data_IF_194270681185
#
_entry.id   IF_194270681185
#
_cell.length_a   1.000
_cell.length_b   1.000
_cell.length_c   1.000
_cell.angle_alpha   90.00
_cell.angle_beta   90.00
_cell.angle_gamma   90.00
#
_symmetry.space_group_name_H-M   'P 1'
#
loop_
_entity.id
_entity.type
_entity.pdbx_description
1 polymer ?
#
# COMPACT_ATOMS: atom_id res chain seq x y z
N UNK A 1 -44.42 32.01 -7.46
CA UNK A 1 -43.33 33.17 -7.97
C UNK A 1 -42.31 33.93 -6.64
N UNK A 2 -41.42 32.38 -7.03
CA UNK A 2 -40.35 33.12 -6.73
C UNK A 2 -39.40 33.91 -6.02
N UNK A 3 -39.45 34.65 -4.24
CA UNK A 3 -39.52 35.84 -3.96
C UNK A 3 -37.71 36.12 -4.32
N UNK A 4 -37.59 37.06 -4.97
CA UNK A 4 -36.06 37.48 -5.30
C UNK A 4 -35.86 38.19 -4.11
N UNK A 5 -34.53 37.54 -3.86
CA UNK A 5 -33.63 38.79 -2.87
C UNK A 5 -32.82 39.92 -3.21
N UNK A 6 -33.10 40.73 -2.87
CA UNK A 6 -32.33 41.68 -3.49
C UNK A 6 -31.40 42.46 -2.34
N UNK A 7 -29.96 42.68 -2.58
CA UNK A 7 -28.79 43.25 -2.15
C UNK A 7 -28.10 44.17 -3.27
N UNK A 8 -28.72 45.67 -2.82
CA UNK A 8 -28.48 46.46 -3.91
C UNK A 8 -28.59 46.94 -5.27
N UNK A 9 -27.37 46.42 -6.24
CA UNK A 9 -28.06 46.58 -7.40
C UNK A 9 -27.93 44.89 -7.81
N UNK A 10 -27.57 44.00 -6.84
CA UNK A 10 -27.68 42.74 -7.58
C UNK A 10 -28.74 42.13 -6.65
N UNK A 11 -29.46 40.98 -7.84
CA UNK A 11 -30.25 39.89 -7.14
C UNK A 11 -30.04 38.39 -7.29
N UNK A 12 -30.45 37.71 -6.56
CA UNK A 12 -30.13 36.55 -6.46
C UNK A 12 -31.54 35.57 -6.56
N UNK A 13 -30.65 34.75 -7.77
CA UNK A 13 -31.98 33.83 -8.45
C UNK A 13 -31.43 32.81 -7.16
N UNK A 14 -32.93 32.25 -7.10
CA UNK A 14 -32.71 30.87 -6.34
C UNK A 14 -33.31 29.76 -7.69
N UNK A 15 -32.98 28.70 -8.39
CA UNK A 15 -33.40 27.76 -9.07
C UNK A 15 -33.51 26.26 -8.71
N UNK A 16 -34.40 25.86 -8.75
CA UNK A 16 -35.12 24.39 -8.35
C UNK A 16 -34.11 23.45 -9.15
N UNK A 17 -33.02 22.80 -8.89
CA UNK A 17 -32.38 21.76 -9.78
C UNK A 17 -33.05 20.68 -9.51
N UNK A 18 -32.71 19.49 -10.79
CA UNK A 18 -32.81 18.28 -10.33
C UNK A 18 -32.19 17.78 -9.49
N UNK A 19 -30.97 18.16 -8.81
CA UNK A 19 -29.66 17.62 -8.66
C UNK A 19 -28.95 19.03 -8.10
N UNK A 20 -28.46 18.41 -6.59
CA UNK A 20 -27.57 19.92 -6.26
C UNK A 20 -26.27 19.45 -6.80
N UNK A 21 -25.24 21.03 -6.91
CA UNK A 21 -24.32 21.00 -7.13
C UNK A 21 -23.04 19.88 -6.79
N UNK A 22 -22.99 19.89 -5.00
CA UNK A 22 -22.46 19.16 -4.46
C UNK A 22 -23.61 17.99 -3.85
N UNK A 23 -23.68 16.79 -4.11
CA UNK A 23 -24.96 15.48 -4.11
C UNK A 23 -24.68 15.79 -2.67
N UNK A 24 -25.90 15.89 -1.91
CA UNK A 24 -26.49 16.09 -0.32
C UNK A 24 -27.79 14.81 -0.44
N UNK A 25 -27.11 13.98 0.26
CA UNK A 25 -25.99 13.67 0.97
C UNK A 25 -24.97 13.22 0.30
N UNK A 26 -23.63 13.55 0.87
CA UNK A 26 -22.52 12.32 0.51
C UNK A 26 -23.09 10.97 0.89
N UNK A 27 -23.57 10.40 -0.15
CA UNK A 27 -23.79 8.84 0.34
C UNK A 27 -23.16 8.02 0.85
N UNK A 28 -23.51 7.82 2.03
CA UNK A 28 -22.58 7.39 3.04
C UNK A 28 -22.96 5.74 3.48
N UNK A 29 -22.29 5.14 1.85
CA UNK A 29 -22.48 3.94 1.36
C UNK A 29 -21.86 3.59 3.30
N UNK A 30 -22.54 1.19 2.89
CA UNK A 30 -22.21 1.05 4.28
C UNK A 30 -21.01 1.44 4.85
N UNK A 31 -21.19 1.90 5.99
CA UNK A 31 -20.26 1.32 7.00
C UNK A 31 -19.94 0.94 7.92
N UNK A 32 -18.56 0.18 8.32
CA UNK A 32 -18.89 -0.96 9.55
C UNK A 32 -18.30 -0.36 10.93
N UNK A 33 -19.01 -0.17 12.16
CA UNK A 33 -18.75 0.10 12.90
C UNK A 33 -18.13 -0.89 14.16
N UNK A 34 -17.57 -0.20 15.13
CA UNK A 34 -17.07 -1.22 16.04
C UNK A 34 -15.83 -2.78 15.33
N UNK A 35 -15.25 -2.26 14.26
CA UNK A 35 -14.11 -3.11 13.63
C UNK A 35 -12.84 -2.77 14.85
N UNK A 36 -12.28 -3.73 14.79
CA UNK A 36 -10.32 -3.79 14.67
C UNK A 36 -9.65 -3.93 13.93
N UNK A 37 -8.96 -2.81 13.96
CA UNK A 37 -8.22 -2.49 12.63
C UNK A 37 -6.38 -3.27 12.46
N UNK A 38 -6.33 -3.85 11.85
CA UNK A 38 -4.79 -4.65 11.98
C UNK A 38 -4.03 -4.40 10.94
N UNK A 39 -2.90 -3.69 11.65
CA UNK A 39 -1.42 -3.49 9.79
C UNK A 39 -0.46 -4.31 10.06
N UNK A 40 -0.49 -4.72 9.17
CA UNK A 40 0.51 -6.33 9.09
C UNK A 40 0.62 -7.08 8.00
N UNK A 41 1.03 -8.34 7.85
CA UNK A 41 1.59 -9.01 6.67
C UNK A 41 0.87 -10.26 6.95
N UNK A 42 0.20 -10.76 5.77
CA UNK A 42 -0.26 -12.07 5.54
C UNK A 42 1.10 -13.09 5.12
N UNK A 43 1.02 -13.95 6.32
CA UNK A 43 2.86 -14.91 6.41
C UNK A 43 2.75 -16.13 5.42
N UNK A 44 1.29 -16.64 5.29
CA UNK A 44 1.01 -17.55 4.75
C UNK A 44 -0.35 -17.63 4.52
N UNK A 45 -1.33 -18.74 3.88
CA UNK A 45 -2.46 -18.62 3.53
C UNK A 45 -3.46 -18.08 4.19
N UNK A 46 -3.30 -18.89 5.83
CA UNK A 46 -3.77 -19.06 6.67
C UNK A 46 -3.57 -18.14 7.94
N UNK A 47 -2.35 -17.62 8.08
CA UNK A 47 -2.05 -16.58 8.70
C UNK A 47 -1.52 -15.47 8.40
N UNK A 48 -1.87 -14.49 9.41
CA UNK A 48 -1.45 -12.90 9.32
C UNK A 48 -0.70 -12.54 10.10
N UNK A 49 0.08 -11.68 10.21
CA UNK A 49 1.23 -11.39 10.99
C UNK A 49 0.70 -9.79 11.14
N UNK A 50 -0.04 -9.26 12.91
CA UNK A 50 -0.23 -7.66 12.75
C UNK A 50 0.67 -7.51 13.51
N UNK A 51 1.33 -6.28 13.42
CA UNK A 51 2.32 -4.97 13.75
C UNK A 51 1.59 -4.08 14.60
N UNK A 52 0.46 -3.95 14.34
CA UNK A 52 -0.19 -3.11 14.91
C UNK A 52 -1.51 -3.70 14.80
N UNK A 53 -2.61 -3.04 16.15
CA UNK A 53 -3.87 -3.00 16.43
C UNK A 53 -4.70 -1.98 16.84
N UNK A 54 -5.49 -1.69 16.40
CA UNK A 54 -7.01 -0.74 16.89
C UNK A 54 -7.49 -0.56 16.89
N UNK A 55 -8.45 -0.74 17.92
CA UNK A 55 -9.61 -0.67 18.73
C UNK A 55 -10.64 0.18 18.21
N UNK A 56 -12.15 -0.26 17.75
CA UNK A 56 -13.35 0.74 18.23
C UNK A 56 -12.77 1.66 16.52
N UNK A 57 -12.41 1.30 15.44
CA UNK A 57 -12.06 1.74 14.29
C UNK A 57 -13.34 1.37 13.36
N UNK A 58 -14.00 2.35 12.32
CA UNK A 58 -14.74 2.20 11.42
C UNK A 58 -14.43 2.37 10.12
N UNK A 59 -14.83 1.76 9.10
CA UNK A 59 -14.91 1.75 7.89
C UNK A 59 -15.88 2.29 6.69
N UNK A 60 -15.31 2.70 6.12
CA UNK A 60 -16.76 3.30 4.91
C UNK A 60 -16.21 3.07 4.02
N UNK A 61 -17.10 2.06 3.12
CA UNK A 61 -16.85 1.78 1.50
C UNK A 61 -16.92 3.17 0.65
N UNK A 62 -16.65 3.73 -0.45
CA UNK A 62 -16.61 5.10 -1.07
C UNK A 62 -16.71 4.61 -2.64
N UNK A 63 -17.31 3.33 -3.21
CA UNK A 63 -17.68 2.90 -4.43
C UNK A 63 -17.39 4.04 -5.52
N UNK A 64 -18.54 5.04 -5.69
CA UNK A 64 -18.12 6.07 -6.23
C UNK A 64 -17.47 6.66 -6.13
N UNK A 65 -16.84 6.95 -5.19
CA UNK A 65 -15.36 7.73 -4.81
C UNK A 65 -14.19 6.53 -5.33
N UNK A 66 -14.73 5.41 -5.27
CA UNK A 66 -13.40 4.46 -5.51
C UNK A 66 -12.37 4.56 -4.22
N UNK A 67 -12.61 4.90 -2.87
CA UNK A 67 -11.48 5.00 -1.96
C UNK A 67 -12.17 4.35 -0.90
N UNK A 68 -11.80 3.83 0.17
CA UNK A 68 -12.23 3.26 1.38
C UNK A 68 -11.21 4.07 2.51
N UNK A 69 -12.12 4.37 3.50
CA UNK A 69 -11.77 5.40 4.77
C UNK A 69 -11.68 4.94 5.98
N UNK A 70 -11.10 5.10 6.48
CA UNK A 70 -10.90 4.27 8.35
C UNK A 70 -11.14 5.65 8.68
N UNK A 71 -11.57 5.36 10.13
CA UNK A 71 -11.29 6.09 11.59
C UNK A 71 -11.29 5.31 12.42
N UNK A 72 -10.42 6.14 12.95
CA UNK A 72 -10.09 5.43 14.21
C UNK A 72 -9.19 6.78 15.15
N UNK A 73 -9.28 6.11 16.49
CA UNK A 73 -9.00 7.67 17.59
C UNK A 73 -7.36 6.61 18.50
N UNK A 74 -6.32 7.65 18.52
CA UNK A 74 -5.27 6.68 18.45
C UNK A 74 -5.18 7.66 19.82
N UNK A 75 -4.28 7.90 21.15
CA UNK A 75 -3.45 8.53 22.26
C UNK A 75 -4.07 9.64 22.16
N UNK A 76 -5.99 9.79 22.45
CA UNK A 76 -6.73 10.78 22.12
C UNK A 76 -6.61 11.74 20.50
N UNK A 77 -5.99 11.57 19.67
CA UNK A 77 -5.87 11.96 19.07
C UNK A 77 -7.28 11.41 17.44
N UNK A 78 -7.65 12.20 16.58
CA UNK A 78 -8.45 11.16 15.50
C UNK A 78 -7.85 10.97 14.39
N UNK A 79 -7.64 9.25 13.79
CA UNK A 79 -7.42 10.20 11.96
C UNK A 79 -8.13 9.78 11.54
N UNK A 80 -8.03 9.90 10.35
CA UNK A 80 -8.18 9.04 9.07
C UNK A 80 -7.30 8.57 7.94
N UNK A 81 -7.98 7.66 7.82
CA UNK A 81 -6.69 6.90 6.47
C UNK A 81 -7.92 7.09 5.24
N UNK A 82 -7.20 7.29 4.42
CA UNK A 82 -7.55 7.06 3.05
C UNK A 82 -7.16 5.89 2.00
N UNK A 83 -7.71 5.10 1.19
CA UNK A 83 -7.23 4.17 0.36
C UNK A 83 -7.50 3.95 -0.83
N UNK A 84 -7.14 4.47 -2.23
CA UNK A 84 -8.07 4.44 -3.17
C UNK A 84 -7.87 2.67 -3.80
N UNK A 85 -8.61 3.04 -4.55
CA UNK A 85 -8.87 1.12 -4.69
C UNK A 85 -8.07 0.86 -6.41
N UNK A 86 -7.39 1.48 -6.79
CA UNK A 86 -6.24 1.55 -7.53
C UNK A 86 -4.92 1.28 -6.42
N UNK A 87 -4.59 1.34 -5.50
CA UNK A 87 -3.38 0.85 -4.14
C UNK A 87 -4.19 -0.64 -3.77
N UNK A 88 -5.19 -1.10 -4.11
CA UNK A 88 -5.91 -2.42 -3.49
C UNK A 88 -5.40 -3.72 -5.06
N UNK A 89 -4.58 -4.94 -4.22
CA UNK A 89 -4.84 -6.04 -5.23
C UNK A 89 -5.38 -7.16 -5.04
N UNK A 90 -5.97 -7.22 -4.32
CA UNK A 90 -7.25 -7.94 -3.98
C UNK A 90 -7.78 -7.71 -2.32
N UNK A 91 -8.99 -8.43 -2.61
CA UNK A 91 -9.80 -8.60 -0.73
C UNK A 91 -10.07 -10.05 -0.70
N UNK A 92 -9.76 -9.91 0.39
CA UNK A 92 -10.43 -11.92 1.11
C UNK A 92 -11.25 -11.36 1.88
N UNK A 93 -12.31 -12.33 2.15
CA UNK A 93 -13.02 -12.23 3.31
C UNK A 93 -12.80 -13.81 3.73
N UNK A 94 -12.41 -14.06 4.86
CA UNK A 94 -12.13 -15.12 5.62
C UNK A 94 -13.22 -15.52 6.84
N UNK A 95 -13.80 -16.66 7.06
CA UNK A 95 -14.49 -16.82 7.94
C UNK A 95 -14.47 -18.08 8.48
N UNK A 96 -13.68 -18.18 9.39
CA UNK A 96 -12.74 -19.60 10.09
C UNK A 96 -14.07 -20.11 11.07
N UNK A 97 -14.20 -21.10 10.75
CA UNK A 97 -15.18 -22.12 11.65
C UNK A 97 -15.25 -22.05 13.17
N UNK A 98 -15.91 -21.52 13.20
CA UNK A 98 -16.25 -21.51 14.87
C UNK A 98 -15.46 -20.33 15.78
N UNK A 99 -14.89 -19.27 14.66
CA UNK A 99 -14.92 -18.02 15.41
C UNK A 99 -16.08 -17.20 15.43
N UNK A 100 -16.07 -16.68 16.35
CA UNK A 100 -17.19 -15.44 16.54
C UNK A 100 -16.84 -13.87 16.00
N UNK A 101 -15.59 -13.98 14.68
CA UNK A 101 -15.07 -13.28 14.28
C UNK A 101 -14.70 -13.62 12.95
N UNK A 102 -15.30 -12.51 11.70
CA UNK A 102 -15.18 -12.61 10.20
C UNK A 102 -13.97 -11.43 10.43
N UNK A 103 -12.91 -12.29 9.26
CA UNK A 103 -11.60 -10.74 8.85
C UNK A 103 -11.78 -10.65 7.04
N UNK A 104 -11.60 -9.22 7.02
CA UNK A 104 -11.43 -8.64 5.76
C UNK A 104 -10.23 -8.53 5.62
N UNK A 105 -9.46 -9.10 4.73
CA UNK A 105 -7.96 -8.90 4.22
C UNK A 105 -8.00 -8.08 2.76
N UNK A 106 -7.46 -6.54 3.07
CA UNK A 106 -7.30 -5.28 1.63
C UNK A 106 -5.44 -5.90 1.85
N UNK A 107 -5.58 -6.62 0.68
CA UNK A 107 -4.07 -6.48 0.05
C UNK A 107 -3.29 -5.48 -1.29
N UNK A 108 -2.46 -5.21 -0.10
CA UNK A 108 -1.78 -3.47 -0.87
C UNK A 108 -1.39 -3.54 -1.57
N UNK A 109 -1.13 -2.81 -2.75
CA UNK A 109 0.11 -2.03 -3.98
C UNK A 109 0.03 -0.57 -3.24
N UNK A 110 -0.69 0.04 -2.88
CA UNK A 110 -0.10 1.44 -2.18
C UNK A 110 -0.71 1.24 -0.64
N UNK A 111 0.17 2.00 -0.19
CA UNK A 111 -0.80 2.66 1.24
C UNK A 111 -1.48 3.95 1.29
N UNK A 112 -2.01 3.43 2.44
CA UNK A 112 -3.18 5.18 2.91
C UNK A 112 -2.63 5.99 2.93
N UNK A 113 -3.24 7.03 2.72
CA UNK A 113 -2.81 8.49 2.82
C UNK A 113 -3.55 8.69 4.46
N UNK A 114 -2.61 9.57 5.46
CA UNK A 114 -3.37 9.63 6.51
C UNK A 114 -3.42 10.87 7.08
N UNK A 115 -4.74 11.51 7.63
CA UNK A 115 -5.01 12.40 7.90
C UNK A 115 -5.17 12.23 9.60
N UNK A 116 -4.47 13.34 10.44
CA UNK A 116 -5.14 13.64 12.07
C UNK A 116 -6.37 14.99 11.91
N UNK A 117 -7.10 14.75 12.59
CA UNK A 117 -8.16 15.46 12.89
C UNK A 117 -7.50 16.78 13.45
N UNK A 118 -8.37 18.04 13.04
CA UNK A 118 -7.49 19.47 13.64
C UNK A 118 -8.56 19.75 15.02
N UNK A 119 -8.08 19.49 16.41
CA UNK A 119 -8.22 20.35 17.74
C UNK A 119 -9.17 21.61 17.55
N UNK A 120 -10.19 22.25 16.99
CA UNK A 120 -10.72 23.28 17.05
C UNK A 120 -11.11 24.15 18.46
N UNK A 121 -10.10 25.00 18.38
CA UNK A 121 -10.00 25.82 19.74
C UNK A 121 -11.23 26.31 20.63
N UNK A 122 -11.78 26.11 21.60
CA UNK A 122 -12.78 26.66 21.92
C UNK A 122 -13.18 27.84 22.27
N UNK A 123 -13.88 28.34 21.33
CA UNK A 123 -14.41 29.99 20.99
C UNK A 123 -14.75 30.72 19.43
N UNK A 124 -14.35 29.90 18.46
CA UNK A 124 -14.51 30.33 17.39
C UNK A 124 -15.84 29.36 16.98
N UNK A 125 -16.63 30.47 16.74
CA UNK A 125 -18.34 29.94 16.38
C UNK A 125 -18.68 28.88 16.12
N UNK A 126 -19.30 28.26 16.75
CA UNK A 126 -19.93 26.81 16.78
C UNK A 126 -21.14 27.06 15.82
N UNK A 127 -20.53 27.04 14.28
CA UNK A 127 -21.39 26.75 12.87
C UNK A 127 -21.70 25.25 12.87
N UNK A 128 -21.98 24.61 13.04
CA UNK A 128 -22.38 23.19 13.41
C UNK A 128 -23.95 22.94 12.91
N UNK A 129 -24.06 23.62 11.75
CA UNK A 129 -25.16 23.45 10.77
C UNK A 129 -24.88 21.90 9.87
N UNK A 130 -24.00 21.68 10.20
CA UNK A 130 -23.49 19.77 9.14
C UNK A 130 -23.65 18.60 10.37
N UNK A 131 -24.35 17.89 9.88
CA UNK A 131 -24.39 16.19 10.56
C UNK A 131 -22.38 16.04 10.58
N UNK A 132 -22.09 16.34 9.94
CA UNK A 132 -20.62 15.92 9.14
C UNK A 132 -19.42 16.34 9.38
N UNK A 133 -18.37 15.77 9.59
CA UNK A 133 -17.26 16.46 9.44
C UNK A 133 -16.99 17.66 8.31
N UNK A 134 -16.74 18.59 7.85
CA UNK A 134 -16.08 19.27 6.66
C UNK A 134 -14.52 18.82 6.09
N UNK A 135 -14.03 18.83 5.40
CA UNK A 135 -12.48 18.06 4.23
C UNK A 135 -11.95 19.33 4.97
N UNK A 136 -11.80 20.56 5.80
CA UNK A 136 -11.60 21.48 6.20
C UNK A 136 -10.80 20.66 7.95
N UNK A 137 -11.58 19.69 8.33
CA UNK A 137 -11.06 19.31 9.61
C UNK A 137 -10.08 18.24 9.64
N UNK A 138 -9.36 17.90 8.26
CA UNK A 138 -8.32 16.93 8.30
C UNK A 138 -7.39 17.28 7.55
N UNK A 139 -6.22 17.51 8.41
CA UNK A 139 -4.52 17.93 7.96
C UNK A 139 -3.91 16.32 7.85
N UNK A 140 -3.30 16.35 6.43
CA UNK A 140 -2.56 15.32 5.86
C UNK A 140 -1.01 15.23 6.97
N UNK A 141 -0.83 13.89 7.39
CA UNK A 141 0.28 13.60 8.10
C UNK A 141 1.02 12.42 7.52
N UNK A 142 2.03 12.28 8.54
CA UNK A 142 2.82 10.90 8.51
C UNK A 142 2.45 9.47 9.20
N UNK A 143 3.17 8.62 9.25
CA UNK A 143 2.24 7.62 9.88
C UNK A 143 2.40 7.91 11.58
N UNK A 144 1.56 7.58 12.10
CA UNK A 144 1.37 7.67 13.37
C UNK A 144 1.63 6.79 14.82
N UNK A 145 2.17 5.41 14.02
CA UNK A 145 2.48 4.31 14.52
C UNK A 145 4.41 4.75 14.76
N UNK A 146 4.84 4.58 15.71
CA UNK A 146 6.61 4.91 16.04
C UNK A 146 7.13 4.01 15.29
N UNK A 147 6.52 2.85 14.95
CA UNK A 147 7.14 1.36 14.27
C UNK A 147 7.26 1.74 12.71
N UNK A 148 5.95 2.94 11.93
CA UNK A 148 5.63 2.91 9.99
C UNK A 148 5.49 1.92 10.31
N UNK A 149 4.18 1.21 10.86
CA UNK A 149 4.15 -0.02 10.46
C UNK A 149 2.78 0.20 9.50
N UNK A 150 2.27 1.51 9.24
CA UNK A 150 1.08 1.11 8.19
C UNK A 150 2.30 1.20 6.40
N UNK A 151 3.25 2.06 6.82
CA UNK A 151 4.60 1.76 5.80
C UNK A 151 4.69 0.43 5.66
N UNK A 152 5.12 -0.36 6.82
CA UNK A 152 5.27 -2.09 6.43
C UNK A 152 4.41 -2.47 6.32
N UNK A 153 3.09 -2.19 6.53
CA UNK A 153 2.19 -3.28 6.20
C UNK A 153 1.88 -3.87 4.54
N UNK A 154 1.97 -5.15 4.29
CA UNK A 154 1.47 -5.21 2.71
C UNK A 154 0.17 -5.65 3.14
N UNK A 155 -0.79 -5.74 4.03
CA UNK A 155 -2.25 -6.49 3.84
C UNK A 155 -3.20 -5.31 5.71
N UNK A 156 -3.86 -4.87 4.96
CA UNK A 156 -5.11 -4.03 6.12
C UNK A 156 -5.93 -5.34 6.22
N UNK A 157 -6.15 -5.77 7.72
CA UNK A 157 -7.12 -6.45 8.73
C UNK A 157 -7.86 -6.01 9.24
N UNK A 158 -9.58 -6.22 8.27
CA UNK A 158 -10.28 -5.86 9.18
C UNK A 158 -11.13 -6.84 10.15
N UNK A 159 -11.04 -7.06 11.46
CA UNK A 159 -11.82 -8.40 12.54
C UNK A 159 -13.20 -7.55 13.00
N UNK A 160 -13.67 -8.52 12.45
CA UNK A 160 -15.05 -7.93 12.00
C UNK A 160 -15.83 -8.89 13.30
N UNK A 161 -17.19 -8.17 13.60
CA UNK A 161 -18.37 -8.82 14.34
C UNK A 161 -18.61 -9.99 13.72
N UNK A 162 -19.22 -11.14 14.23
CA UNK A 162 -20.02 -12.12 13.21
C UNK A 162 -21.33 -11.69 12.37
N UNK A 163 -21.68 -10.68 13.55
CA UNK A 163 -23.47 -10.35 12.82
C UNK A 163 -22.84 -9.03 11.98
N UNK A 164 -21.84 -8.81 11.93
CA UNK A 164 -21.62 -7.62 11.03
C UNK A 164 -21.83 -7.86 9.40
N UNK A 165 -22.94 -6.56 8.75
CA UNK A 165 -23.47 -6.73 7.22
C UNK A 165 -22.41 -6.15 6.47
N UNK A 166 -21.95 -7.00 5.67
CA UNK A 166 -20.38 -6.65 5.36
C UNK A 166 -21.13 -6.14 3.68
N UNK A 167 -20.76 -4.90 3.35
CA UNK A 167 -20.63 -4.39 1.74
C UNK A 167 -21.25 -5.52 0.70
N UNK A 168 -21.70 -5.41 -0.07
CA UNK A 168 -21.22 -5.95 -1.68
C UNK A 168 -20.41 -5.85 -2.27
N UNK A 169 -19.17 -6.88 -1.81
CA UNK A 169 -17.87 -6.60 -2.39
C UNK A 169 -17.60 -7.54 -3.69
N UNK A 170 -18.72 -8.17 -4.13
CA UNK A 170 -17.92 -9.16 -5.62
C UNK A 170 -19.16 -7.94 -6.41
N UNK A 171 -19.49 -7.15 -6.49
CA UNK A 171 -20.11 -6.31 -7.21
C UNK A 171 -19.12 -4.70 -7.68
N UNK A 172 -18.43 -4.77 -6.92
CA UNK A 172 -17.40 -3.67 -6.32
C UNK A 172 -15.87 -3.80 -6.61
N UNK A 173 -15.83 -5.18 -6.25
CA UNK A 173 -14.21 -5.64 -6.34
C UNK A 173 -14.07 -6.91 -7.46
N UNK A 174 -13.50 -6.54 -8.88
CA UNK A 174 -13.05 -7.92 -9.54
C UNK A 174 -12.59 -8.95 -8.94
N UNK A 175 -11.39 -8.60 -8.08
CA UNK A 175 -10.36 -9.45 -7.45
C UNK A 175 -10.91 -9.52 -5.82
N UNK A 176 -12.49 -9.97 -5.83
CA UNK A 176 -12.78 -10.44 -4.39
C UNK A 176 -12.95 -12.18 -4.43
N UNK A 177 -11.98 -12.42 -3.03
CA UNK A 177 -11.90 -13.95 -2.78
C UNK A 177 -12.90 -13.92 -1.12
N UNK A 178 -13.36 -15.33 -1.67
CA UNK A 178 -13.93 -15.70 0.12
C UNK A 178 -13.59 -16.77 0.30
N UNK A 179 -13.08 -17.34 1.99
CA UNK A 179 -12.25 -18.66 2.13
C UNK A 179 -13.18 -18.97 3.68
N UNK A 180 -13.68 -19.84 3.92
CA UNK A 180 -14.21 -20.32 5.03
C UNK A 180 -13.39 -21.34 5.68
N UNK A 181 -12.20 -21.21 5.27
CA UNK A 181 -10.95 -22.13 5.99
C UNK A 181 -10.24 -21.63 7.44
N UNK A 182 -9.45 -22.00 7.87
CA UNK A 182 -8.80 -22.06 8.92
C UNK A 182 -7.91 -20.49 9.14
N UNK A 183 -8.20 -19.93 9.74
CA UNK A 183 -7.43 -18.21 9.58
C UNK A 183 -7.04 -17.74 11.24
N UNK A 184 -5.88 -16.92 10.78
CA UNK A 184 -5.61 -16.81 12.48
C UNK A 184 -4.50 -15.38 12.38
N UNK A 185 -5.13 -14.26 13.08
CA UNK A 185 -4.35 -13.41 13.30
C UNK A 185 -3.75 -13.79 14.36
N UNK A 186 -2.08 -13.19 14.35
CA UNK A 186 -0.72 -13.16 15.13
C UNK A 186 -0.56 -12.02 15.37
N UNK A 187 -0.01 -11.68 16.73
CA UNK A 187 0.55 -10.44 17.04
C UNK A 187 2.15 -10.67 16.57
N UNK A 188 2.65 -9.88 15.59
CA UNK A 188 4.37 -10.11 15.72
C UNK A 188 4.93 -8.23 15.70
N UNK A 189 6.22 -8.60 15.25
CA UNK A 189 7.34 -7.30 15.15
C UNK A 189 7.37 -7.07 13.89
N UNK A 190 7.98 -5.83 13.40
CA UNK A 190 8.63 -5.09 12.29
C UNK A 190 9.22 -5.71 11.57
N UNK A 191 9.27 -5.66 10.90
CA UNK A 191 10.70 -6.67 10.30
C UNK A 191 11.87 -5.77 9.13
N UNK A 192 11.22 -4.04 9.18
CA UNK A 192 12.02 -3.10 8.41
C UNK A 192 13.63 -3.04 9.02
N UNK A 193 14.71 -2.89 8.26
CA UNK A 193 16.31 -2.75 9.23
C UNK A 193 16.30 -1.27 9.12
N UNK A 194 15.20 -0.27 8.67
CA UNK A 194 15.28 1.13 8.74
C UNK A 194 14.04 1.84 9.34
N UNK A 195 14.02 2.38 10.26
CA UNK A 195 12.39 3.09 11.07
C UNK A 195 11.94 4.42 10.37
N UNK A 196 13.01 5.07 9.54
CA UNK A 196 12.58 6.20 8.91
C UNK A 196 12.37 6.32 7.26
N UNK A 197 12.82 5.18 6.74
CA UNK A 197 12.49 4.59 4.83
C UNK A 197 12.16 3.24 5.56
N UNK A 198 10.79 3.07 5.08
CA UNK A 198 9.74 1.53 5.50
C UNK A 198 9.44 1.43 4.17
N UNK A 199 9.03 -0.21 3.87
CA UNK A 199 9.97 -1.08 4.16
C UNK A 199 10.79 -1.27 3.56
N UNK A 200 11.91 -1.51 4.08
CA UNK A 200 13.41 -2.20 3.58
C UNK A 200 13.51 -3.24 4.41
N UNK A 201 13.98 -4.42 3.84
CA UNK A 201 14.85 -5.90 4.02
C UNK A 201 16.51 -5.66 3.70
N UNK A 202 17.06 -6.10 4.72
CA UNK A 202 18.80 -6.64 4.82
C UNK A 202 19.20 -7.94 4.80
N UNK A 203 19.61 -8.65 4.66
CA UNK A 203 20.23 -10.00 4.68
C UNK A 203 20.41 -9.77 6.06
N UNK A 204 20.14 -11.24 6.87
CA UNK A 204 21.13 -11.50 7.76
C UNK A 204 22.79 -11.93 7.84
N UNK A 205 23.25 -11.16 9.13
CA UNK A 205 24.35 -10.72 9.26
C UNK A 205 25.25 -12.16 8.37
N UNK A 206 26.56 -11.81 7.72
CA UNK A 206 27.03 -12.93 6.66
C UNK A 206 27.12 -12.99 5.39
N UNK A 207 25.61 -12.92 4.56
CA UNK A 207 24.96 -12.75 3.64
C UNK A 207 25.41 -11.27 2.48
N UNK A 208 26.13 -11.25 1.66
CA UNK A 208 26.66 -10.20 1.35
C UNK A 208 25.76 -10.34 -0.18
N UNK A 209 25.02 -9.61 -0.63
CA UNK A 209 24.31 -9.28 -1.97
C UNK A 209 24.60 -8.35 -2.71
N UNK A 210 24.59 -8.34 -4.41
CA UNK A 210 24.83 -7.48 -5.14
C UNK A 210 23.64 -6.88 -5.20
N UNK A 211 24.26 -5.53 -5.01
CA UNK A 211 23.10 -4.30 -4.84
C UNK A 211 21.70 -4.66 -5.91
N UNK A 212 21.69 -4.94 -7.14
CA UNK A 212 21.12 -5.22 -7.80
C UNK A 212 19.70 -6.03 -7.44
N UNK A 213 20.38 -7.55 -7.15
CA UNK A 213 19.56 -8.33 -6.66
C UNK A 213 18.73 -7.80 -4.89
N UNK A 214 19.57 -7.19 -4.30
CA UNK A 214 18.93 -6.78 -3.06
C UNK A 214 17.75 -5.25 -3.16
N UNK A 215 18.15 -5.00 -4.09
CA UNK A 215 16.74 -3.45 -4.62
C UNK A 215 15.73 -4.64 -5.67
N UNK A 216 16.07 -5.51 -6.03
CA UNK A 216 14.98 -6.42 -6.55
C UNK A 216 14.34 -6.68 -5.56
N UNK A 217 14.67 -7.44 -4.79
CA UNK A 217 13.78 -8.08 -3.38
C UNK A 217 13.39 -7.01 -2.78
N UNK A 218 13.88 -5.91 -2.61
CA UNK A 218 13.28 -4.78 -1.87
C UNK A 218 11.62 -4.15 -2.48
N UNK A 219 12.01 -4.32 -3.72
CA UNK A 219 10.96 -4.14 -4.34
C UNK A 219 9.94 -4.96 -4.29
N UNK A 220 9.39 -6.11 -4.95
CA UNK A 220 8.82 -7.67 -4.48
C UNK A 220 8.21 -7.42 -3.16
N UNK A 221 8.79 -7.06 -2.31
CA UNK A 221 8.10 -6.57 -0.36
C UNK A 221 7.72 -6.17 -0.55
N UNK A 222 7.95 -5.13 -1.38
CA UNK A 222 7.24 -2.91 -1.71
C UNK A 222 5.90 -3.25 -2.50
N UNK A 223 6.42 -4.12 -3.67
CA UNK A 223 5.14 -4.70 -4.25
C UNK A 223 3.90 -5.78 -3.96
N UNK A 224 4.09 -6.18 -2.46
CA UNK A 224 3.34 -7.02 -2.01
C UNK A 224 3.24 -8.37 -2.41
N UNK A 225 4.74 -8.75 -3.50
CA UNK A 225 4.64 -9.96 -3.90
C UNK A 225 5.40 -11.31 -2.98
N UNK A 226 6.08 -10.41 -2.14
CA UNK A 226 7.05 -11.07 -1.18
C UNK A 226 6.47 -10.78 0.38
N UNK A 227 6.47 -11.72 1.30
CA UNK A 227 6.14 -10.90 2.98
C UNK A 227 7.19 -10.98 3.62
N UNK A 228 7.47 -9.14 3.89
CA UNK A 228 9.25 -8.96 4.44
C UNK A 228 9.52 -10.01 6.08
N UNK A 229 8.17 -10.06 6.87
CA UNK A 229 8.85 -11.16 7.85
C UNK A 229 9.11 -12.14 7.41
N UNK A 230 8.82 -13.11 6.78
CA UNK A 230 9.24 -14.70 6.45
C UNK A 230 10.43 -14.70 5.50
N UNK A 231 11.09 -13.47 4.88
CA UNK A 231 12.46 -13.58 4.46
C UNK A 231 13.68 -14.10 5.39
N UNK A 232 14.00 -15.11 5.39
CA UNK A 232 15.19 -15.61 6.32
C UNK A 232 16.38 -15.99 5.57
N UNK A 233 17.53 -16.43 6.40
CA UNK A 233 18.73 -16.59 6.12
C UNK A 233 18.43 -18.00 5.10
N UNK A 234 17.75 -18.22 4.53
CA UNK A 234 17.30 -19.84 3.78
C UNK A 234 17.48 -19.26 2.69
N UNK A 235 16.03 -18.36 2.40
CA UNK A 235 15.55 -17.24 1.32
C UNK A 235 17.14 -16.63 0.76
N UNK A 236 17.56 -16.01 1.50
CA UNK A 236 18.68 -14.61 1.16
C UNK A 236 20.12 -15.61 0.62
N UNK A 237 19.94 -17.04 1.03
CA UNK A 237 21.14 -17.88 -0.11
C UNK A 237 20.68 -18.53 -1.45
N UNK A 238 19.25 -18.60 -1.45
CA UNK A 238 18.78 -18.95 -2.96
C UNK A 238 18.66 -17.58 -3.86
N UNK A 239 19.09 -16.49 -3.45
CA UNK A 239 19.15 -15.44 -4.78
C UNK A 239 20.46 -15.10 -4.06
N UNK A 240 21.44 -15.61 -3.43
CA UNK A 240 23.26 -15.26 -3.22
C UNK A 240 23.65 -16.07 -4.65
N UNK A 241 24.21 -14.90 -5.42
CA UNK A 241 25.08 -15.87 -6.75
C UNK A 241 25.88 -16.07 -6.65
N UNK A 242 26.66 -16.68 -6.03
CA UNK A 242 27.77 -17.75 -5.65
C UNK A 242 27.25 -19.15 -5.19
N UNK A 243 26.00 -18.73 -5.12
CA UNK A 243 25.29 -20.76 -5.10
C UNK A 243 24.62 -20.68 -6.26
N UNK A 244 24.08 -19.40 -7.01
CA UNK A 244 23.11 -19.94 -7.74
C UNK A 244 23.35 -18.96 -9.03
N UNK A 245 23.11 -19.03 -10.33
CA UNK A 245 23.65 -18.33 -11.14
C UNK A 245 23.15 -16.81 -11.32
N UNK A 246 23.66 -16.18 -11.47
CA UNK A 246 22.96 -14.79 -11.22
C UNK A 246 21.61 -14.80 -12.41
N UNK A 247 21.91 -14.66 -13.85
CA UNK A 247 20.85 -14.88 -14.62
C UNK A 247 19.18 -14.96 -14.41
N UNK A 248 19.44 -16.94 -13.29
CA UNK A 248 18.63 -17.89 -13.14
C UNK A 248 18.27 -16.75 -11.87
N UNK A 249 18.47 -16.19 -10.80
CA UNK A 249 17.92 -15.37 -9.74
C UNK A 249 17.23 -14.16 -10.82
N UNK A 250 17.76 -12.68 -11.74
CA UNK A 250 17.19 -11.84 -11.72
C UNK A 250 15.90 -12.76 -12.64
N UNK A 251 15.97 -13.68 -13.64
CA UNK A 251 14.52 -14.42 -14.11
C UNK A 251 13.74 -15.06 -13.33
N UNK A 252 14.02 -15.33 -12.10
CA UNK A 252 13.10 -15.99 -11.22
C UNK A 252 12.28 -14.89 -10.11
N UNK A 253 13.29 -13.68 -9.80
CA UNK A 253 12.58 -11.92 -9.33
C UNK A 253 11.76 -12.32 -10.07
N UNK A 254 12.28 -11.75 -11.26
CA UNK A 254 11.35 -11.18 -12.25
C UNK A 254 9.51 -11.90 -12.63
N UNK A 255 10.32 -13.32 -12.37
CA UNK A 255 8.66 -14.17 -12.61
C UNK A 255 7.54 -13.61 -11.62
N UNK A 256 8.41 -13.40 -10.29
CA UNK A 256 7.80 -13.64 -9.07
C UNK A 256 6.70 -12.50 -9.06
N UNK A 257 7.55 -11.14 -9.89
CA UNK A 257 6.47 -10.01 -9.86
C UNK A 257 5.40 -10.14 -10.85
N UNK A 258 5.30 -10.87 -11.56
CA UNK A 258 4.26 -11.44 -12.87
C UNK A 258 3.26 -12.56 -12.60
N UNK A 259 3.76 -12.69 -10.91
CA UNK A 259 2.56 -13.88 -10.62
C UNK A 259 1.26 -13.20 -9.96
N UNK A 260 1.08 -11.85 -9.76
CA UNK A 260 0.14 -11.41 -9.81
C UNK A 260 -0.64 -11.16 -7.76
N UNK A 261 0.48 -11.84 -6.90
CA UNK A 261 0.12 -12.70 -5.97
C UNK A 261 1.61 -12.56 -4.96
N UNK A 262 0.63 -12.84 -3.71
CA UNK A 262 2.10 -12.76 -2.36
C UNK A 262 2.71 -14.54 -2.55
N UNK A 263 3.78 -14.20 -2.30
CA UNK A 263 4.36 -15.88 -2.72
C UNK A 263 4.80 -16.11 -1.11
N UNK A 264 3.89 -16.90 -0.22
CA UNK A 264 4.18 -16.98 0.67
C UNK A 264 5.36 -18.38 1.29
N UNK A 265 5.68 -19.24 0.19
CA UNK A 265 7.03 -19.85 0.53
C UNK A 265 7.83 -19.33 -0.92
N UNK A 266 8.64 -18.65 -0.61
CA UNK A 266 9.29 -18.13 -1.81
C UNK A 266 10.65 -19.46 -1.73
N UNK A 267 11.17 -19.60 -0.96
CA UNK A 267 12.18 -21.15 -0.51
C UNK A 267 11.62 -22.19 -1.92
N UNK A 268 11.05 -22.75 -1.46
CA UNK A 268 10.20 -24.29 -2.55
C UNK A 268 10.08 -23.56 -3.64
N UNK A 269 9.51 -22.45 -4.02
CA UNK A 269 8.90 -21.57 -5.16
C UNK A 269 9.88 -21.52 -6.22
N UNK A 270 11.54 -20.74 -5.20
CA UNK A 270 12.66 -20.40 -6.08
C UNK A 270 13.01 -21.93 -6.44
N UNK A 271 13.14 -23.22 -5.76
CA UNK A 271 13.89 -24.53 -5.52
C UNK A 271 13.08 -25.13 -6.99
N UNK A 272 11.93 -24.98 -7.15
CA UNK A 272 11.33 -25.66 -7.99
C UNK A 272 11.55 -25.18 -9.27
N UNK A 273 11.59 -23.29 -9.57
CA UNK A 273 11.48 -22.64 -10.63
C UNK A 273 13.45 -22.77 -11.29
N UNK A 274 14.38 -22.71 -10.25
CA UNK A 274 15.73 -23.20 -10.72
C UNK A 274 16.05 -24.87 -10.95
N UNK A 275 15.38 -25.52 -10.85
CA UNK A 275 15.24 -27.21 -11.22
C UNK A 275 14.47 -27.32 -12.52
N UNK A 276 13.53 -26.47 -12.84
CA UNK A 276 13.17 -26.61 -13.97
C UNK A 276 14.16 -25.73 -14.83
N UNK A 277 14.33 -24.87 -14.41
CA UNK A 277 15.64 -23.62 -15.23
C UNK A 277 16.98 -24.97 -15.84
N UNK A 278 17.31 -26.03 -14.81
CA UNK A 278 18.14 -26.93 -15.03
C UNK A 278 17.95 -28.05 -16.04
N UNK A 279 16.53 -28.45 -15.66
CA UNK A 279 16.18 -29.59 -16.70
C UNK A 279 15.89 -29.13 -18.58
N UNK A 280 15.82 -27.97 -18.20
CA UNK A 280 15.13 -26.97 -19.41
C UNK A 280 16.46 -26.67 -20.62
N UNK A 281 16.67 -26.99 -21.91
CA UNK A 281 17.61 -27.09 -22.78
C UNK A 281 17.91 -24.81 -23.02
N UNK A 282 17.00 -24.25 -22.51
CA UNK A 282 17.06 -22.95 -22.45
C UNK A 282 16.66 -22.39 -21.63
N UNK A 283 18.41 -22.08 -21.00
CA UNK A 283 18.78 -21.26 -19.96
C UNK A 283 17.66 -19.97 -20.24
N UNK A 284 17.35 -18.97 -18.94
CA UNK A 284 17.22 -17.89 -18.75
C UNK A 284 18.23 -17.05 -19.27
N UNK A 285 18.15 -16.43 -20.50
CA UNK A 285 18.97 -14.91 -21.17
C UNK A 285 18.71 -14.15 -20.36
N UNK A 286 19.76 -13.11 -20.08
CA UNK A 286 19.60 -12.11 -19.40
C UNK A 286 18.79 -11.28 -20.72
N UNK A 287 17.42 -10.58 -20.71
CA UNK A 287 16.41 -9.52 -21.34
C UNK A 287 17.26 -8.49 -21.78
N UNK A 288 18.15 -8.72 -22.35
CA UNK A 288 18.99 -7.29 -22.46
C UNK A 288 18.45 -6.79 -23.97
N UNK A 289 17.36 -5.63 -23.64
CA UNK A 289 16.60 -5.17 -25.05
C UNK A 289 17.56 -4.22 -25.03
N UNK A 290 17.96 -4.19 -26.33
CA UNK A 290 18.60 -2.99 -26.77
C UNK A 290 17.93 -1.82 -26.81
N UNK A 291 18.92 -0.38 -25.61
CA UNK A 291 18.05 0.42 -25.77
C UNK A 291 18.52 1.61 -26.89
N UNK A 292 17.63 2.40 -27.32
CA UNK A 292 18.07 3.27 -28.54
C UNK A 292 19.17 4.17 -28.05
N UNK A 293 19.50 5.04 -29.31
CA UNK A 293 21.27 5.67 -28.84
C UNK A 293 20.19 6.76 -28.10
N UNK A 294 21.37 7.35 -26.62
CA UNK A 294 20.68 8.27 -25.37
C UNK A 294 19.73 7.54 -24.82
N UNK A 295 18.74 6.58 -24.45
CA UNK A 295 18.62 6.02 -23.15
C UNK A 295 19.50 5.15 -22.56
N UNK A 296 19.34 4.64 -21.52
CA UNK A 296 19.65 4.16 -20.39
C UNK A 296 18.80 3.63 -19.34
N UNK A 297 19.13 2.77 -18.23
CA UNK A 297 18.64 2.45 -17.45
C UNK A 297 18.84 2.72 -16.26
N UNK A 298 17.93 3.55 -15.63
CA UNK A 298 18.39 4.07 -14.21
C UNK A 298 17.09 3.29 -13.32
N UNK A 299 17.60 3.21 -11.97
CA UNK A 299 17.10 2.50 -10.92
C UNK A 299 16.18 3.95 -10.31
N UNK A 300 15.08 4.24 -9.79
CA UNK A 300 14.47 4.87 -9.02
C UNK A 300 13.75 4.75 -7.77
N UNK A 301 14.16 5.76 -6.46
CA UNK A 301 12.96 5.30 -5.52
C UNK A 301 12.02 6.70 -5.18
N UNK A 302 10.65 6.17 -4.88
CA UNK A 302 9.62 7.06 -4.98
C UNK A 302 9.64 6.74 -3.31
N UNK A 303 10.19 8.19 -2.44
CA UNK A 303 9.28 8.31 -1.00
C UNK A 303 7.94 8.85 -1.29
N UNK A 304 7.52 8.25 -0.03
CA UNK A 304 6.13 8.67 0.18
C UNK A 304 6.03 9.03 1.48
N UNK A 305 4.49 9.93 2.28
CA UNK A 305 4.85 10.04 3.69
C UNK A 305 4.79 8.76 4.55
N UNK A 306 3.98 8.10 4.16
CA UNK A 306 4.31 6.81 4.71
C UNK A 306 5.33 5.77 4.39
N UNK A 307 5.60 5.56 2.89
CA UNK A 307 6.76 4.24 2.29
C UNK A 307 7.60 4.87 1.61
N UNK A 308 8.76 3.77 1.12
CA UNK A 308 9.39 3.64 0.61
C UNK A 308 9.27 2.91 -0.46
N UNK A 309 9.00 2.84 -2.17
CA UNK A 309 9.42 2.28 -3.19
C UNK A 309 10.63 2.32 -3.85
N UNK A 310 11.27 1.13 -4.53
CA UNK A 310 12.29 1.00 -4.87
C UNK A 310 11.55 0.48 -6.43
N UNK A 311 12.23 1.05 -7.36
CA UNK A 311 11.33 0.93 -9.03
C UNK A 311 12.21 1.17 -9.66
N UNK A 312 12.10 -0.16 -11.23
CA UNK A 312 12.75 0.00 -12.26
C UNK A 312 13.94 -1.45 -12.10
N UNK A 313 14.85 -1.38 -12.87
CA UNK A 313 15.39 -0.12 -13.84
C UNK A 313 14.65 0.18 -14.94
N UNK A 314 14.11 1.86 -15.04
CA UNK A 314 13.20 1.98 -15.69
C UNK A 314 14.04 2.89 -16.91
N UNK A 315 13.55 3.04 -18.11
CA UNK A 315 14.32 3.43 -19.41
C UNK A 315 14.13 5.30 -18.92
N UNK A 316 15.40 6.18 -19.22
CA UNK A 316 15.21 7.10 -19.19
C UNK A 316 16.41 7.66 -20.22
N UNK A 317 16.31 9.33 -20.07
CA UNK A 317 16.94 9.78 -21.48
C UNK A 317 18.02 9.71 -20.81
N UNK A 318 19.47 9.72 -21.50
CA UNK A 318 21.15 9.48 -21.33
C UNK A 318 21.38 11.05 -20.91
N UNK A 319 21.87 11.77 -19.60
CA UNK A 319 22.64 13.33 -19.31
C UNK A 319 24.04 13.34 -19.41
N UNK A 320 24.79 14.14 -19.36
CA UNK A 320 26.00 14.58 -19.98
C UNK A 320 26.71 13.46 -18.92
N UNK A 321 26.09 13.21 -17.46
CA UNK A 321 26.84 12.85 -16.34
C UNK A 321 26.91 10.92 -16.94
N UNK A 322 25.99 10.53 -17.04
CA UNK A 322 25.33 9.26 -17.82
C UNK A 322 26.09 8.86 -18.41
N UNK A 323 26.47 10.01 -19.70
CA UNK A 323 27.44 9.51 -20.98
C UNK A 323 28.75 9.42 -20.67
N UNK A 324 29.08 10.22 -19.78
CA UNK A 324 30.68 10.23 -19.11
C UNK A 324 31.04 9.16 -18.39
N UNK A 325 29.87 8.33 -17.40
CA UNK A 325 29.87 7.49 -16.92
C UNK A 325 29.20 6.19 -16.80
N UNK A 326 29.61 5.99 -18.39
CA UNK A 326 28.37 4.58 -19.04
C UNK A 326 28.37 3.28 -18.14
N UNK A 327 29.76 2.81 -17.61
CA UNK A 327 30.13 1.90 -16.97
C UNK A 327 29.94 2.01 -15.45
N UNK A 328 29.30 2.67 -15.14
CA UNK A 328 29.06 2.93 -13.28
C UNK A 328 27.49 3.26 -13.58
N UNK A 329 26.58 3.21 -14.10
CA UNK A 329 25.07 3.98 -14.07
C UNK A 329 24.31 2.81 -13.35
N UNK A 330 24.94 2.13 -12.48
CA UNK A 330 24.56 1.55 -11.15
C UNK A 330 24.89 1.77 -10.04
N UNK A 331 25.50 2.88 -10.22
CA UNK A 331 26.22 4.07 -8.74
C UNK A 331 25.25 5.61 -8.73
N UNK A 332 23.67 5.15 -10.21
CA UNK A 332 23.36 6.36 -10.11
C UNK A 332 21.90 5.80 -9.60
N UNK A 333 21.30 6.76 -8.91
CA UNK A 333 20.09 6.30 -8.54
C UNK A 333 19.22 7.87 -8.55
N UNK A 334 17.94 7.89 -9.08
CA UNK A 334 16.59 9.01 -8.82
C UNK A 334 15.72 8.66 -7.60
N UNK A 335 15.84 9.50 -7.54
CA UNK A 335 14.78 9.96 -5.73
C UNK A 335 13.55 10.69 -6.27
N UNK A 336 12.39 10.49 -5.96
CA UNK A 336 11.12 11.33 -6.12
C UNK A 336 10.40 11.61 -4.69
N UNK A 337 9.90 12.35 -4.60
CA UNK A 337 9.15 12.48 -3.42
C UNK A 337 7.80 12.91 -3.77
N UNK A 338 6.43 12.23 -3.51
CA UNK A 338 5.51 11.72 -4.07
C UNK A 338 4.70 11.82 -2.75
N UNK A 339 3.39 12.12 -3.22
CA UNK A 339 2.15 11.39 -2.38
C UNK A 339 1.86 9.93 -2.74
N UNK A 340 1.06 8.88 -1.57
CA UNK A 340 0.89 7.56 -2.08
C UNK A 340 0.22 7.57 -3.23
N UNK A 341 -0.84 8.64 -3.30
CA UNK A 341 -1.31 8.33 -4.98
C UNK A 341 -0.61 8.78 -6.10
N UNK A 342 0.90 8.53 -5.85
CA UNK A 342 1.99 9.23 -6.91
C UNK A 342 1.89 10.96 -7.67
N UNK A 343 0.70 11.81 -6.82
CA UNK A 343 0.80 13.23 -7.11
C UNK A 343 1.98 13.93 -6.65
N UNK A 344 2.24 14.96 -7.14
CA UNK A 344 3.30 15.91 -6.89
C UNK A 344 3.19 16.61 -4.63
N UNK A 345 4.12 16.01 -4.15
CA UNK A 345 3.69 16.60 -2.98
C UNK A 345 4.40 17.93 -2.84
N UNK A 346 3.33 18.81 -2.14
CA UNK A 346 4.18 20.34 -1.77
C UNK A 346 4.13 20.29 -0.59
N UNK A 347 5.34 21.28 -0.34
CA UNK A 347 5.73 21.84 1.02
C UNK A 347 4.53 22.24 2.23
N UNK A 348 3.19 22.35 1.55
CA UNK A 348 1.83 22.98 2.68
C UNK A 348 1.22 21.69 2.53
N UNK A 349 1.32 20.30 2.09
CA UNK A 349 0.62 19.05 2.45
C UNK A 349 0.98 18.58 3.74
N UNK A 350 2.19 18.61 4.59
CA UNK A 350 2.34 17.90 5.37
C UNK A 350 2.94 18.76 6.76
N UNK A 351 1.86 18.67 7.65
CA UNK A 351 2.15 18.78 8.91
C UNK A 351 3.19 18.96 9.78
#
# INVERSE_FOLDING_TARGET
PAKSLWYDSSYLTVREMERDIVPKPRTYQPSMENTTLHFGCQISKDKFLGFWKGKNASASFGYRLRKIYFFLRVTNKEYKLELSYESIWQIELRRPRGARSKYLLIQLFGVPRIYEKVERSPGLFDNDYFRDAQDDQWIRTTDFTCLGCVGQSSVICLELPHNCQLPNFRENFVYFKEDDGLFTVESGNTFSCNLELVPIVAPPGGVDLPFDILFKVNYLVQSGCLAGPTLNASFFRMVDPRVIDKPCIEYALEKLYYLKECCYDPVEWLREQYTKYLTSRRRPDKPSISLDVGLVYVRRVQVTPCRVYFCGPEVNVSNRVLRNYPYDIDNFLRISFVDEDQDKLHSTDLS
#
